data_IF_576058470361
#
_entry.id   IF_576058470361
#
_cell.length_a   1.000
_cell.length_b   1.000
_cell.length_c   1.000
_cell.angle_alpha   90.00
_cell.angle_beta   90.00
_cell.angle_gamma   90.00
#
_symmetry.space_group_name_H-M   'P 1'
#
loop_
_entity.id
_entity.type
_entity.pdbx_description
1 polymer ?
#
# COMPACT_ATOMS: atom_id res chain seq x y z
N UNK A 1 -17.01 25.65 -6.25
CA UNK A 1 -16.50 24.77 -5.27
C UNK A 1 -17.52 23.93 -4.94
N UNK A 2 -16.69 22.01 -4.99
CA UNK A 2 -17.08 21.28 -5.11
C UNK A 2 -18.10 20.59 -3.45
N UNK A 3 -18.86 19.88 -3.90
CA UNK A 3 -20.06 19.43 -2.55
C UNK A 3 -19.28 18.90 -1.76
N UNK A 4 -19.82 19.44 -0.37
CA UNK A 4 -18.84 18.55 0.68
C UNK A 4 -19.10 17.10 0.85
N UNK A 5 -18.45 16.78 1.45
CA UNK A 5 -18.27 15.19 1.69
C UNK A 5 -19.32 14.29 1.99
N UNK A 6 -19.79 12.86 2.29
CA UNK A 6 -20.57 12.52 2.78
C UNK A 6 -20.43 12.31 4.17
N UNK A 7 -21.19 13.07 5.42
CA UNK A 7 -20.62 12.98 6.97
C UNK A 7 -20.42 11.53 7.07
N UNK A 8 -20.47 10.72 6.80
CA UNK A 8 -20.37 9.04 7.27
C UNK A 8 -18.88 8.87 6.98
N UNK A 9 -18.38 9.39 5.56
CA UNK A 9 -17.32 9.64 4.64
C UNK A 9 -16.47 10.48 5.89
N UNK A 10 -16.62 11.13 6.15
CA UNK A 10 -15.59 11.77 7.11
C UNK A 10 -15.55 11.12 8.31
N UNK A 11 -16.81 11.13 9.02
CA UNK A 11 -16.23 10.16 10.16
C UNK A 11 -15.83 8.74 9.92
N UNK A 12 -15.92 8.05 9.04
CA UNK A 12 -14.70 6.94 8.76
C UNK A 12 -13.46 7.08 8.68
N UNK A 13 -13.30 8.17 7.81
CA UNK A 13 -11.73 8.43 7.61
C UNK A 13 -11.30 9.08 9.38
N UNK A 14 -12.08 9.63 10.21
CA UNK A 14 -11.41 10.10 11.30
C UNK A 14 -11.41 8.69 12.51
N UNK A 15 -12.53 7.24 12.20
CA UNK A 15 -12.19 6.31 12.99
C UNK A 15 -10.88 5.78 12.68
N UNK A 16 -10.57 5.80 11.01
CA UNK A 16 -9.65 5.43 10.54
C UNK A 16 -8.19 5.31 10.88
N UNK A 17 -7.98 6.89 11.00
CA UNK A 17 -6.59 7.42 11.31
C UNK A 17 -6.83 7.23 13.23
N UNK A 18 -7.63 6.88 13.66
CA UNK A 18 -7.75 6.58 15.13
C UNK A 18 -7.21 5.69 15.18
N UNK A 19 -7.60 4.50 14.93
CA UNK A 19 -7.11 3.25 14.94
C UNK A 19 -5.57 2.67 14.45
N UNK A 20 -5.34 3.49 13.31
CA UNK A 20 -3.82 4.26 12.92
C UNK A 20 -2.77 4.29 13.62
N UNK A 21 -2.84 5.41 14.43
CA UNK A 21 -2.43 6.11 15.19
C UNK A 21 -2.47 5.24 16.68
N UNK A 22 -3.25 4.90 17.19
CA UNK A 22 -3.20 3.36 17.75
C UNK A 22 -2.34 2.10 17.91
N UNK A 23 -1.85 2.00 16.65
CA UNK A 23 -0.72 0.96 16.23
C UNK A 23 0.80 1.92 15.69
N UNK A 24 0.62 2.71 15.90
CA UNK A 24 1.74 3.99 15.82
C UNK A 24 2.09 3.93 14.48
N UNK A 25 1.12 3.86 13.34
CA UNK A 25 0.92 4.18 11.76
C UNK A 25 1.04 5.96 12.02
N UNK A 26 1.95 6.24 10.88
CA UNK A 26 1.44 7.62 10.20
C UNK A 26 0.54 7.50 8.91
N UNK A 27 -0.08 8.78 8.73
CA UNK A 27 -1.11 8.76 8.04
C UNK A 27 -0.83 10.21 6.90
N UNK A 28 -1.10 9.71 5.72
CA UNK A 28 -1.11 10.67 4.59
C UNK A 28 -2.33 10.33 4.43
N UNK A 29 -3.06 12.16 3.38
CA UNK A 29 -4.16 11.98 2.81
C UNK A 29 -3.56 12.34 1.47
N UNK A 30 -3.96 11.78 0.07
CA UNK A 30 -3.84 12.16 -0.87
C UNK A 30 -4.17 13.36 -1.02
N UNK A 31 -5.39 13.82 -1.01
CA UNK A 31 -6.15 15.01 -1.44
C UNK A 31 -5.88 15.74 0.12
N UNK A 32 -4.68 16.06 0.86
CA UNK A 32 -4.12 16.84 1.73
C UNK A 32 -2.97 17.66 1.11
N UNK A 33 -2.30 16.57 0.05
CA UNK A 33 -0.96 17.58 -0.05
C UNK A 33 -1.17 18.28 -1.01
N UNK A 34 -0.40 19.19 -0.99
CA UNK A 34 -0.63 19.88 -2.27
C UNK A 34 0.93 20.37 -2.83
N UNK A 35 1.32 19.92 -3.93
CA UNK A 35 2.53 20.31 -3.84
C UNK A 35 3.09 20.97 -5.22
N UNK A 36 2.09 22.06 -5.71
CA UNK A 36 2.11 22.44 -7.21
C UNK A 36 2.52 22.27 -7.96
N UNK A 37 2.55 20.93 -7.87
CA UNK A 37 3.31 20.01 -9.29
C UNK A 37 2.23 19.29 -9.84
N UNK A 38 2.68 18.37 -11.08
CA UNK A 38 1.91 17.40 -11.47
C UNK A 38 0.79 16.48 -10.80
N UNK A 39 -0.21 16.42 -10.45
CA UNK A 39 -0.97 15.55 -9.62
C UNK A 39 -1.00 13.81 -9.88
N UNK A 40 -0.23 13.24 -11.09
CA UNK A 40 0.44 12.28 -11.25
C UNK A 40 1.35 11.76 -10.39
N UNK A 41 2.17 12.63 -10.74
CA UNK A 41 3.60 12.38 -10.28
C UNK A 41 3.51 12.91 -8.49
N UNK A 42 2.32 13.39 -7.72
CA UNK A 42 2.21 13.55 -6.76
C UNK A 42 1.70 11.93 -5.98
N UNK A 43 0.59 11.63 -6.76
CA UNK A 43 0.32 10.17 -6.54
C UNK A 43 1.24 9.16 -6.56
N UNK A 44 2.08 9.27 -7.72
CA UNK A 44 3.08 8.56 -8.01
C UNK A 44 4.20 8.33 -6.38
N UNK A 45 4.50 9.59 -6.07
CA UNK A 45 5.43 9.86 -4.74
C UNK A 45 4.88 9.03 -3.76
N UNK A 46 3.75 9.33 -3.60
CA UNK A 46 2.48 8.75 -2.24
C UNK A 46 2.29 7.59 -2.18
N UNK A 47 2.26 6.99 -2.99
CA UNK A 47 2.12 5.11 -3.54
C UNK A 47 3.55 4.50 -3.46
N UNK A 48 5.04 5.51 -4.00
CA UNK A 48 6.61 5.01 -3.75
C UNK A 48 6.36 5.05 -2.00
N UNK A 49 5.71 5.61 -1.43
CA UNK A 49 6.34 6.35 0.02
C UNK A 49 5.87 5.60 1.25
N UNK A 50 4.61 5.21 0.85
CA UNK A 50 3.43 4.10 1.63
C UNK A 50 3.51 2.65 1.63
N UNK A 51 3.77 2.17 2.48
CA UNK A 51 3.72 0.75 2.25
C UNK A 51 2.44 0.33 2.19
N UNK A 52 1.40 0.94 2.76
CA UNK A 52 -0.04 0.21 2.81
C UNK A 52 -0.64 1.49 2.56
N UNK A 53 -2.29 0.78 1.57
CA UNK A 53 -3.14 1.68 0.77
C UNK A 53 -4.01 1.88 1.57
N UNK A 54 -5.16 2.72 2.18
CA UNK A 54 -6.75 2.68 2.51
C UNK A 54 -7.26 3.01 1.73
N UNK A 55 -7.90 2.87 0.67
CA UNK A 55 -9.03 3.37 0.02
C UNK A 55 -10.45 3.37 0.78
N UNK A 56 -11.01 4.36 0.79
CA UNK A 56 -12.56 4.67 1.84
C UNK A 56 -13.60 4.81 0.35
N UNK A 57 -14.22 4.08 0.11
CA UNK A 57 -15.40 4.06 -1.01
C UNK A 57 -16.76 4.41 -0.53
N UNK A 58 -17.49 5.12 -0.57
CA UNK A 58 -19.08 5.42 -0.85
C UNK A 58 -19.72 5.57 -2.35
N UNK A 59 -21.19 5.12 -1.65
CA UNK A 59 -22.33 5.56 -2.64
C UNK A 59 -22.09 7.00 -3.18
N UNK A 60 -22.41 7.76 -2.01
CA UNK A 60 -22.53 9.15 -2.68
C UNK A 60 -21.37 9.92 -3.32
N UNK A 61 -19.90 9.41 -3.22
CA UNK A 61 -19.09 9.46 -4.35
C UNK A 61 -19.39 10.21 -5.65
N UNK A 62 -18.56 10.81 -6.60
CA UNK A 62 -18.95 11.30 -7.37
C UNK A 62 -18.22 9.96 -8.59
N UNK A 63 -19.03 9.59 -9.87
CA UNK A 63 -18.07 8.22 -10.46
C UNK A 63 -16.55 8.90 -10.81
N UNK A 64 -15.92 10.25 -11.11
CA UNK A 64 -15.04 10.76 -11.64
C UNK A 64 -13.66 10.45 -9.96
N UNK A 65 -14.21 11.19 -8.87
CA UNK A 65 -13.67 10.66 -7.47
C UNK A 65 -13.30 9.42 -7.46
N UNK A 66 -14.56 8.38 -7.91
CA UNK A 66 -14.01 7.39 -7.54
C UNK A 66 -12.90 6.32 -8.48
N UNK A 67 -13.24 6.50 -9.60
CA UNK A 67 -12.31 6.33 -10.15
C UNK A 67 -10.33 6.49 -10.58
N UNK A 68 -10.63 7.94 -9.52
CA UNK A 68 -8.80 8.29 -9.22
C UNK A 68 -8.39 7.26 -7.78
N UNK A 69 -9.63 7.20 -6.99
CA UNK A 69 -9.11 6.42 -6.14
C UNK A 69 -8.92 4.99 -6.62
N UNK A 70 -9.80 4.26 -7.86
CA UNK A 70 -9.21 2.91 -8.01
C UNK A 70 -8.22 2.92 -8.81
N UNK A 71 -7.40 4.11 -9.58
CA UNK A 71 -6.28 4.59 -10.37
C UNK A 71 -5.26 4.48 -9.51
N UNK A 72 -5.24 5.46 -8.28
CA UNK A 72 -4.27 5.18 -6.90
C UNK A 72 -4.28 3.56 -6.29
N UNK A 73 -5.16 3.37 -6.11
CA UNK A 73 -5.48 1.86 -5.64
C UNK A 73 -4.64 1.22 -6.87
N UNK A 74 -5.30 0.93 -8.05
CA UNK A 74 -4.22 0.18 -9.06
C UNK A 74 -2.67 0.42 -8.94
N UNK A 75 -2.40 1.65 -8.47
CA UNK A 75 -0.48 2.16 -8.93
C UNK A 75 -0.38 1.35 -7.29
N UNK A 76 -0.90 1.15 -6.19
CA UNK A 76 -0.20 1.01 -5.26
C UNK A 76 -0.08 -0.61 -5.63
N UNK A 77 -0.97 -1.51 -6.45
CA UNK A 77 -0.72 -2.87 -6.42
C UNK A 77 0.28 -3.06 -7.27
N UNK A 78 0.35 -2.00 -8.39
CA UNK A 78 1.68 -2.17 -9.13
C UNK A 78 2.87 -1.98 -8.60
N UNK A 79 2.90 -1.11 -7.46
CA UNK A 79 4.15 -1.35 -7.28
C UNK A 79 4.28 -2.37 -5.66
N UNK A 80 3.49 -3.51 -5.48
CA UNK A 80 3.69 -4.36 -4.53
C UNK A 80 3.32 -3.79 -2.93
N UNK A 81 2.52 -2.76 -3.36
CA UNK A 81 1.83 -2.39 -1.82
C UNK A 81 1.00 -3.16 -1.04
N UNK A 82 0.40 -3.36 -0.24
CA UNK A 82 -0.36 -3.71 0.60
C UNK A 82 -1.34 -2.88 0.70
N UNK A 83 -2.99 -3.31 0.09
CA UNK A 83 -4.24 -2.82 -0.02
C UNK A 83 -5.24 -3.06 0.68
N UNK A 84 -6.33 -2.04 1.17
CA UNK A 84 -7.54 -2.85 1.69
C UNK A 84 -8.27 -1.70 1.50
N UNK A 85 -9.80 -2.17 0.95
CA UNK A 85 -11.07 -1.30 1.06
C UNK A 85 -11.80 -1.39 2.02
N UNK A 86 -12.51 0.03 2.37
CA UNK A 86 -13.09 0.49 3.33
C UNK A 86 -14.39 0.80 2.98
N UNK A 87 -15.28 -0.16 2.20
CA UNK A 87 -16.61 0.16 1.43
C UNK A 87 -18.22 0.97 2.86
N UNK A 88 -18.40 1.92 2.28
CA UNK A 88 -19.38 2.69 3.48
C UNK A 88 -20.72 2.32 2.43
N UNK A 89 -21.63 2.01 2.74
CA UNK A 89 -23.22 1.34 1.81
C UNK A 89 -23.30 0.60 1.06
N UNK A 90 -23.91 0.40 0.17
CA UNK A 90 -23.76 -0.90 -0.94
C UNK A 90 -23.36 -0.10 -2.16
N UNK A 91 -22.00 -0.05 -2.66
CA UNK A 91 -21.12 0.46 -3.20
C UNK A 91 -20.71 -0.73 -4.03
N UNK A 92 -20.65 -0.68 -5.32
CA UNK A 92 -20.49 -1.98 -6.47
C UNK A 92 -18.79 -1.40 -6.53
N UNK A 93 -18.31 -2.63 -6.31
CA UNK A 93 -16.81 -2.66 -6.95
C UNK A 93 -16.38 -3.03 -8.20
N UNK A 94 -15.26 -2.92 -8.47
CA UNK A 94 -14.83 -3.14 -10.03
C UNK A 94 -14.65 -4.66 -9.99
N UNK A 95 -15.14 -5.52 -10.74
CA UNK A 95 -14.77 -7.02 -10.94
C UNK A 95 -12.88 -7.33 -10.41
N UNK A 96 -11.88 -6.66 -11.28
CA UNK A 96 -10.86 -6.57 -10.85
C UNK A 96 -9.96 -6.54 -9.44
N UNK A 97 -10.89 -5.80 -8.65
CA UNK A 97 -10.54 -5.26 -7.47
C UNK A 97 -11.66 -6.54 -6.41
N UNK A 98 -12.46 -7.35 -6.95
CA UNK A 98 -13.25 -8.32 -5.92
C UNK A 98 -12.17 -8.92 -5.26
N UNK A 99 -11.13 -9.28 -5.61
CA UNK A 99 -9.97 -10.16 -5.42
C UNK A 99 -9.18 -9.55 -3.91
N UNK A 100 -9.71 -8.09 -3.97
CA UNK A 100 -8.91 -7.36 -2.86
C UNK A 100 -9.56 -7.09 -1.60
N UNK A 101 -9.27 -7.40 -0.59
CA UNK A 101 -10.03 -7.62 0.67
C UNK A 101 -10.46 -6.39 1.27
N UNK A 102 -11.64 -6.32 1.23
CA UNK A 102 -12.47 -5.38 1.38
C UNK A 102 -13.00 -5.55 3.44
N UNK A 103 -13.44 -4.24 3.56
CA UNK A 103 -13.68 -4.33 5.12
C UNK A 103 -15.13 -3.01 5.09
N UNK A 104 -16.26 -3.55 5.45
CA UNK A 104 -17.61 -3.45 5.32
C UNK A 104 -17.54 -2.11 6.90
N UNK A 105 -18.45 -1.03 6.65
CA UNK A 105 -18.75 -0.14 8.10
C UNK A 105 -20.03 -0.92 8.47
N UNK A 106 -19.64 -1.81 9.41
CA UNK A 106 -20.73 -2.48 10.11
C UNK A 106 -20.21 -2.74 12.31
N UNK A 107 -20.50 -3.54 12.94
CA UNK A 107 -20.35 -3.72 14.28
C UNK A 107 -19.12 -3.99 14.46
N UNK A 108 -18.72 -5.41 13.14
CA UNK A 108 -17.13 -5.81 13.27
C UNK A 108 -16.29 -4.39 12.73
N UNK A 109 -16.17 -3.80 12.16
CA UNK A 109 -15.20 -2.95 11.44
C UNK A 109 -13.85 -2.84 12.24
N UNK A 110 -14.42 -1.98 13.40
CA UNK A 110 -12.88 -1.79 13.95
C UNK A 110 -11.65 -3.37 14.16
N UNK A 111 -12.71 -4.08 14.75
CA UNK A 111 -11.69 -5.67 14.57
C UNK A 111 -11.39 -6.05 13.41
N UNK A 112 -12.08 -5.91 12.16
CA UNK A 112 -11.47 -6.17 10.58
C UNK A 112 -10.32 -5.43 10.71
N UNK A 113 -10.57 -4.22 10.62
CA UNK A 113 -9.27 -3.06 10.44
C UNK A 113 -8.07 -3.73 10.92
N UNK A 114 -8.32 -3.99 12.48
CA UNK A 114 -7.01 -4.45 13.06
C UNK A 114 -6.58 -5.60 12.50
N UNK A 115 -7.26 -6.65 12.53
CA UNK A 115 -7.10 -7.99 11.79
C UNK A 115 -5.95 -7.87 10.57
N UNK A 116 -6.72 -7.47 9.80
CA UNK A 116 -5.74 -6.56 8.42
C UNK A 116 -4.25 -5.84 8.87
N UNK A 117 -4.26 -4.77 9.94
CA UNK A 117 -2.88 -4.37 10.37
C UNK A 117 -2.39 -5.51 11.00
N UNK A 118 -2.98 -6.75 11.53
CA UNK A 118 -1.93 -7.51 12.31
C UNK A 118 -1.62 -8.52 10.99
N UNK A 119 -2.04 -8.87 10.24
CA UNK A 119 -2.07 -9.86 8.83
C UNK A 119 -0.65 -9.18 8.03
N UNK A 120 -0.34 -8.34 8.66
CA UNK A 120 1.09 -7.24 7.70
C UNK A 120 2.02 -7.33 8.13
N UNK A 121 2.03 -8.17 9.75
CA UNK A 121 3.39 -8.76 10.15
C UNK A 121 3.61 -10.32 9.54
N UNK A 122 2.39 -11.20 9.31
CA UNK A 122 2.11 -12.04 8.86
C UNK A 122 3.16 -12.23 6.79
N UNK A 123 2.43 -10.80 6.33
CA UNK A 123 2.77 -11.29 5.36
C UNK A 123 4.11 -10.54 4.99
N UNK A 124 4.63 -9.57 6.00
CA UNK A 124 6.09 -9.55 6.07
C UNK A 124 7.52 -10.85 6.01
N UNK A 125 6.41 -11.95 7.07
CA UNK A 125 7.41 -13.16 7.14
C UNK A 125 7.39 -14.01 5.68
N UNK A 126 6.37 -13.73 5.26
CA UNK A 126 5.68 -14.86 3.85
C UNK A 126 6.82 -13.89 2.99
N UNK A 127 6.80 -12.75 2.49
CA UNK A 127 8.14 -12.33 2.21
C UNK A 127 9.21 -12.71 1.98
N UNK A 128 9.60 -12.76 3.46
CA UNK A 128 11.07 -13.49 3.80
C UNK A 128 11.62 -14.89 3.58
N UNK A 129 10.25 -15.36 3.62
CA UNK A 129 10.24 -17.00 3.30
C UNK A 129 10.43 -17.14 1.78
N UNK A 130 9.62 -16.21 0.81
CA UNK A 130 10.02 -15.95 -0.47
C UNK A 130 11.06 -16.10 -1.44
N UNK A 131 11.63 -14.45 -0.09
CA UNK A 131 13.01 -14.05 -0.75
C UNK A 131 13.99 -15.40 -0.58
N UNK A 132 13.91 -15.79 0.39
CA UNK A 132 14.51 -17.49 0.81
C UNK A 132 14.86 -18.26 -0.22
N UNK A 133 13.55 -18.61 -0.63
CA UNK A 133 13.42 -19.70 -1.62
C UNK A 133 13.77 -19.38 -3.21
N UNK A 134 13.65 -18.12 -3.26
CA UNK A 134 14.23 -17.55 -4.18
C UNK A 134 15.60 -16.86 -4.89
N UNK A 135 16.44 -17.16 -3.80
CA UNK A 135 18.03 -16.50 -3.58
C UNK A 135 18.64 -16.71 -4.88
N UNK A 136 18.16 -17.51 -5.86
CA UNK A 136 19.05 -18.00 -7.03
C UNK A 136 18.44 -16.96 -8.41
N UNK A 137 17.57 -16.43 -8.01
CA UNK A 137 17.08 -14.82 -8.34
C UNK A 137 17.32 -13.69 -8.10
N UNK A 138 18.06 -12.91 -8.09
CA UNK A 138 18.57 -11.86 -6.90
C UNK A 138 17.56 -10.67 -7.05
N UNK A 139 16.76 -10.80 -8.53
CA UNK A 139 16.20 -9.67 -8.68
C UNK A 139 14.36 -9.69 -7.54
N UNK A 140 13.98 -11.05 -7.70
CA UNK A 140 12.84 -11.72 -7.17
C UNK A 140 12.99 -11.29 -5.77
N UNK A 141 14.30 -11.77 -5.23
CA UNK A 141 14.52 -12.16 -3.91
C UNK A 141 14.88 -10.94 -3.24
N UNK A 142 15.18 -9.84 -3.73
CA UNK A 142 15.52 -8.13 -3.78
C UNK A 142 14.56 -7.48 -3.44
N UNK A 143 13.15 -7.36 -4.50
CA UNK A 143 11.59 -7.29 -4.19
C UNK A 143 11.49 -7.79 -2.92
N UNK A 144 10.93 -8.83 -2.84
CA UNK A 144 10.49 -9.10 -1.63
C UNK A 144 10.86 -9.20 -0.60
N UNK A 145 12.62 -8.85 -0.37
CA UNK A 145 12.84 -8.51 0.84
C UNK A 145 12.28 -6.75 1.18
N UNK A 146 12.24 -6.04 -0.29
CA UNK A 146 11.87 -4.89 0.38
C UNK A 146 10.23 -4.55 0.71
N UNK A 147 9.54 -5.63 0.01
CA UNK A 147 8.36 -5.57 0.23
C UNK A 147 7.94 -5.52 1.90
N UNK A 148 8.79 -6.43 2.59
CA UNK A 148 8.59 -6.86 4.26
C UNK A 148 9.58 -5.63 4.48
N UNK A 149 10.76 -5.24 4.01
CA UNK A 149 11.64 -4.18 4.77
C UNK A 149 9.76 -3.23 5.00
N UNK A 150 9.46 -2.58 3.91
CA UNK A 150 8.38 -1.67 3.75
C UNK A 150 7.43 -1.85 5.21
N UNK A 151 6.81 -2.88 5.10
CA UNK A 151 5.94 -3.22 6.48
C UNK A 151 6.73 -3.11 7.87
N UNK A 152 7.63 -3.55 7.69
CA UNK A 152 8.54 -3.64 8.92
C UNK A 152 9.46 -2.64 9.69
N UNK A 153 9.94 -2.06 8.52
CA UNK A 153 11.37 -1.20 8.52
C UNK A 153 12.50 -1.52 9.11
N UNK A 154 12.67 -3.05 9.57
CA UNK A 154 13.83 -3.79 9.91
C UNK A 154 15.01 -3.73 9.04
N UNK A 155 16.35 -3.32 9.48
CA UNK A 155 17.43 -2.77 9.01
C UNK A 155 18.04 -3.70 8.34
N UNK A 156 17.84 -5.22 9.09
CA UNK A 156 18.19 -6.74 8.69
C UNK A 156 18.22 -7.02 7.15
N UNK A 157 16.52 -6.58 6.89
CA UNK A 157 16.10 -6.93 5.38
C UNK A 157 17.03 -6.43 4.68
N UNK A 158 17.48 -4.94 4.71
CA UNK A 158 18.38 -4.02 3.72
C UNK A 158 19.36 -4.63 3.62
N UNK A 159 19.92 -4.84 4.59
CA UNK A 159 21.20 -5.64 4.55
C UNK A 159 21.66 -7.13 4.11
N UNK A 160 20.51 -7.84 4.15
CA UNK A 160 20.56 -8.94 3.93
C UNK A 160 20.29 -8.63 2.37
N UNK A 161 19.27 -7.75 1.27
CA UNK A 161 19.02 -7.72 -0.11
C UNK A 161 20.75 -7.14 -0.41
N UNK A 162 21.56 -6.05 0.35
CA UNK A 162 22.58 -5.53 -0.20
C UNK A 162 23.38 -6.74 -0.15
N UNK A 163 23.47 -7.52 0.73
CA UNK A 163 24.51 -8.94 0.23
C UNK A 163 24.39 -9.79 -1.02
N UNK A 164 22.61 -10.18 -0.95
CA UNK A 164 22.27 -10.03 -2.28
C UNK A 164 23.01 -10.23 -3.47
N UNK A 165 22.47 -8.35 -3.00
CA UNK A 165 23.21 -7.77 -4.41
C UNK A 165 24.69 -7.50 -4.59
N UNK A 166 25.45 -7.49 -3.41
CA UNK A 166 27.17 -7.78 -3.97
C UNK A 166 27.57 -9.12 -4.49
N UNK A 167 26.49 -10.20 -4.34
CA UNK A 167 27.00 -11.69 -4.37
C UNK A 167 26.33 -12.04 -5.83
N UNK A 168 25.69 -11.10 -6.50
CA UNK A 168 25.15 -11.29 -7.99
C UNK A 168 26.10 -10.96 -9.23
N UNK A 169 25.92 -11.42 -9.99
CA UNK A 169 26.52 -11.64 -11.32
C UNK A 169 25.68 -10.81 -12.31
N UNK A 170 25.00 -9.56 -11.58
CA UNK A 170 23.78 -9.23 -12.43
C UNK A 170 24.09 -8.01 -13.82
N UNK A 171 24.31 -8.02 -14.89
CA UNK A 171 24.34 -7.36 -15.97
C UNK A 171 23.19 -6.15 -17.22
N UNK A 172 23.27 -5.83 -16.94
CA UNK A 172 22.51 -5.06 -18.32
C UNK A 172 21.31 -4.35 -17.31
N UNK A 173 20.15 -4.83 -18.16
CA UNK A 173 18.52 -4.60 -17.38
C UNK A 173 18.15 -4.99 -16.59
N UNK A 174 18.67 -5.95 -16.21
CA UNK A 174 18.79 -7.01 -14.66
C UNK A 174 19.29 -5.94 -13.40
N UNK A 175 20.76 -5.82 -13.67
CA UNK A 175 21.47 -4.91 -13.15
C UNK A 175 20.94 -3.29 -13.06
N UNK A 176 20.34 -2.70 -13.57
CA UNK A 176 19.56 -1.51 -13.73
C UNK A 176 18.55 -1.79 -12.70
N UNK A 177 17.15 -2.90 -13.02
CA UNK A 177 16.38 -3.61 -12.24
C UNK A 177 16.58 -3.64 -10.79
N UNK A 178 17.51 -3.74 -10.34
CA UNK A 178 17.78 -3.92 -8.98
C UNK A 178 18.18 -2.79 -8.21
N UNK A 179 19.20 -1.78 -8.92
CA UNK A 179 19.67 -0.97 -8.56
C UNK A 179 18.55 0.36 -8.47
N UNK A 180 17.45 0.17 -9.18
CA UNK A 180 15.96 1.18 -8.74
C UNK A 180 15.44 0.46 -7.55
N UNK A 181 15.45 -1.02 -7.11
CA UNK A 181 14.74 -1.24 -6.45
C UNK A 181 15.40 -1.29 -4.87
N UNK A 182 16.58 -1.27 -4.95
CA UNK A 182 17.48 -1.02 -3.95
C UNK A 182 17.40 0.46 -3.35
N UNK A 183 17.43 1.15 -3.94
CA UNK A 183 16.69 3.39 -3.64
C UNK A 183 15.69 3.39 -2.91
N UNK A 184 14.94 2.39 -3.09
CA UNK A 184 13.32 2.21 -2.74
C UNK A 184 13.05 1.87 -1.07
N UNK A 185 14.48 0.85 -1.06
CA UNK A 185 14.51 0.50 0.88
C UNK A 185 15.11 1.43 1.87
#
# INVERSE_FOLDING_TARGET
MGKPLPAELVNTKRRVRSILRARSFGTVDSASVTTGKDYLLKIWALAVSCPVGIAIVHEGIRPETMANVFYELGWMHAYGRETVVIKIGDVKLPSDLIRTEYISIDASFNRSLEDFLTSLNERAEYYQTLAGLLEANPLLAIDYLRRAYLLTGARALRQRARRIFASSELHGRALNSVERLMVTF
#
